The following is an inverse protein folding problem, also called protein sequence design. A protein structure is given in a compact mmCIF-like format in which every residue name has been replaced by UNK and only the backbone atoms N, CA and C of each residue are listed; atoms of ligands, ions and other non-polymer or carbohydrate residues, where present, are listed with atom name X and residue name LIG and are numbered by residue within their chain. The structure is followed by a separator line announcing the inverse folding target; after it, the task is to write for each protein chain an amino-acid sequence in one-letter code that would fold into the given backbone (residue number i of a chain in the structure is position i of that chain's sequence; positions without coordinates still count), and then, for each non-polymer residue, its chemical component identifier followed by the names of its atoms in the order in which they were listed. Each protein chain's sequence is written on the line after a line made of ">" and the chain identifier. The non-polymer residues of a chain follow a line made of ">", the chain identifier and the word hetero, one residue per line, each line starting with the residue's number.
data_IF_883189373453
#
_entry.id   IF_883189373453
#
_cell.length_a   1.000
_cell.length_b   1.000
_cell.length_c   1.000
_cell.angle_alpha   90.00
_cell.angle_beta   90.00
_cell.angle_gamma   90.00
#
_symmetry.space_group_name_H-M   'P 1'
#
loop_
_entity.id
_entity.type
_entity.pdbx_description
1 polymer ?
#
# COMPACT_ATOMS: atom_id res chain seq x y z
N UNK A 1 7.33 -20.97 12.95
CA UNK A 1 5.94 -20.18 12.84
C UNK A 1 5.97 -20.12 11.24
N UNK A 2 4.74 -20.07 10.76
CA UNK A 2 4.80 -19.97 9.25
C UNK A 2 3.59 -18.79 9.71
N UNK A 3 4.08 -17.38 9.26
CA UNK A 3 3.72 -16.25 9.37
C UNK A 3 2.42 -16.26 8.21
N UNK A 4 1.21 -16.59 8.59
CA UNK A 4 0.39 -16.58 7.76
C UNK A 4 -0.19 -15.29 7.29
N UNK A 5 -0.54 -15.33 5.93
CA UNK A 5 -0.65 -13.89 4.91
C UNK A 5 -1.72 -13.23 5.51
N UNK A 6 -2.58 -14.05 6.20
CA UNK A 6 -3.84 -13.33 7.04
C UNK A 6 -3.45 -12.38 8.03
N UNK A 7 -2.47 -12.68 8.85
CA UNK A 7 -1.43 -11.48 10.12
C UNK A 7 -0.59 -10.42 9.22
N UNK A 8 -0.38 -10.52 8.55
CA UNK A 8 0.18 -9.19 7.31
C UNK A 8 -0.81 -8.07 6.67
N UNK A 9 -2.04 -9.16 6.26
CA UNK A 9 -2.85 -8.44 6.46
C UNK A 9 -4.05 -7.77 7.25
N UNK A 10 -4.36 -8.41 8.31
CA UNK A 10 -4.91 -7.64 9.61
C UNK A 10 -3.65 -6.69 10.20
N UNK A 11 -2.66 -6.80 9.67
CA UNK A 11 -1.71 -5.72 10.82
C UNK A 11 -1.99 -4.71 9.18
N UNK A 12 -1.80 -4.81 7.86
CA UNK A 12 -1.45 -3.77 6.93
C UNK A 12 -3.03 -3.19 7.25
N UNK A 13 -4.20 -3.70 7.54
CA UNK A 13 -5.73 -3.26 8.04
C UNK A 13 -5.55 -2.06 8.62
N UNK A 14 -5.60 -2.72 9.88
CA UNK A 14 -5.29 -2.14 11.11
C UNK A 14 -4.64 -0.76 11.11
N UNK A 15 -3.24 -1.08 10.40
CA UNK A 15 -2.27 0.51 10.68
C UNK A 15 -3.34 1.44 9.41
N UNK A 16 -3.46 0.74 8.49
CA UNK A 16 -4.36 1.44 7.52
C UNK A 16 -5.38 2.36 8.49
N UNK A 17 -6.01 1.97 9.02
CA UNK A 17 -7.08 2.22 9.59
C UNK A 17 -7.07 3.23 10.95
N UNK A 18 -6.07 2.91 11.60
CA UNK A 18 -5.13 3.57 12.28
C UNK A 18 -5.06 5.04 12.11
N UNK A 19 -4.22 4.99 10.57
CA UNK A 19 -3.50 6.14 10.01
C UNK A 19 -4.99 6.82 9.25
N UNK A 20 -6.15 6.29 8.92
CA UNK A 20 -7.34 7.17 8.45
C UNK A 20 -8.14 7.39 9.86
N UNK A 21 -7.49 7.26 11.42
CA UNK A 21 -8.69 7.75 12.27
C UNK A 21 -7.64 9.15 12.59
N UNK A 22 -5.88 8.92 12.71
CA UNK A 22 -5.72 9.81 12.94
C UNK A 22 -5.21 10.84 12.17
N UNK A 23 -5.23 10.97 10.50
CA UNK A 23 -5.52 11.98 10.06
C UNK A 23 -6.95 12.66 10.22
N UNK A 24 -8.28 12.21 10.86
CA UNK A 24 -9.58 12.87 10.61
C UNK A 24 -9.15 13.58 11.87
N UNK A 25 -8.80 12.86 12.90
CA UNK A 25 -8.56 13.55 14.21
C UNK A 25 -7.57 14.53 14.11
N UNK A 26 -6.82 14.82 13.35
CA UNK A 26 -5.57 15.80 13.34
C UNK A 26 -6.11 16.76 12.44
N UNK A 27 -6.97 16.61 10.91
CA UNK A 27 -7.52 17.53 10.71
C UNK A 27 -8.84 18.46 11.02
N UNK A 28 -9.37 17.65 11.98
CA UNK A 28 -11.15 17.86 12.35
C UNK A 28 -10.74 18.25 14.20
N UNK A 29 -9.61 18.09 14.65
CA UNK A 29 -9.65 18.20 16.43
C UNK A 29 -8.04 19.20 16.37
N UNK A 30 -7.09 19.11 15.67
CA UNK A 30 -5.99 19.98 15.67
C UNK A 30 -5.65 21.34 15.07
N UNK A 31 -6.45 21.17 13.75
CA UNK A 31 -6.32 22.34 12.82
C UNK A 31 -7.54 23.20 13.04
N UNK A 32 -7.87 23.80 14.18
CA UNK A 32 -9.47 24.52 13.66
C UNK A 32 -9.75 25.88 13.05
N UNK A 33 -8.32 26.45 12.94
CA UNK A 33 -8.05 27.54 12.15
C UNK A 33 -7.27 27.90 11.00
N UNK A 34 -7.51 26.67 9.59
CA UNK A 34 -7.46 26.91 8.62
C UNK A 34 -8.57 26.87 7.80
N UNK A 35 -9.10 28.25 7.57
CA UNK A 35 -10.12 28.73 6.68
C UNK A 35 -10.41 28.09 4.88
N UNK A 36 -9.61 26.37 5.07
CA UNK A 36 -9.71 25.67 3.92
C UNK A 36 -11.23 24.89 4.02
N UNK A 37 -11.80 25.23 3.15
CA UNK A 37 -13.49 24.75 2.75
C UNK A 37 -13.18 22.96 3.48
N UNK A 38 -14.13 22.32 4.40
CA UNK A 38 -14.20 20.92 5.04
C UNK A 38 -14.49 20.51 3.52
N UNK A 39 -14.94 20.35 2.80
CA UNK A 39 -14.97 19.95 1.48
C UNK A 39 -13.56 19.68 0.86
N UNK A 40 -12.72 20.47 0.87
CA UNK A 40 -11.18 20.04 -0.31
C UNK A 40 -10.51 19.38 0.64
N UNK A 41 -10.72 19.55 1.85
CA UNK A 41 -9.87 18.66 2.69
C UNK A 41 -10.32 16.97 3.05
N UNK A 42 -11.38 17.10 2.56
CA UNK A 42 -12.14 15.47 2.82
C UNK A 42 -12.02 14.80 1.08
N UNK A 43 -12.23 15.94 0.28
CA UNK A 43 -11.88 15.50 -1.41
C UNK A 43 -10.55 14.65 -1.69
N UNK A 44 -9.40 16.15 -1.28
CA UNK A 44 -7.76 15.53 -1.43
C UNK A 44 -7.34 14.68 -0.12
N UNK A 45 -7.63 14.42 0.96
CA UNK A 45 -7.07 13.60 1.77
C UNK A 45 -8.05 12.47 1.43
N UNK A 46 -9.66 12.24 1.77
CA UNK A 46 -10.31 10.83 2.52
C UNK A 46 -10.66 10.31 0.97
N UNK A 47 -10.39 10.96 -0.25
CA UNK A 47 -11.09 10.22 -1.47
C UNK A 47 -9.78 9.04 -2.00
N UNK A 48 -8.44 9.65 -1.91
CA UNK A 48 -7.32 9.13 -2.51
C UNK A 48 -6.95 8.12 -0.97
N UNK A 49 -7.54 8.05 0.10
CA UNK A 49 -7.45 7.24 0.96
C UNK A 49 -8.30 6.22 0.77
N UNK A 50 -9.68 6.45 0.68
CA UNK A 50 -10.53 5.17 0.53
C UNK A 50 -10.88 4.52 -1.01
N UNK A 51 -10.15 4.70 -1.91
CA UNK A 51 -10.18 4.19 -3.27
C UNK A 51 -9.49 3.02 -2.64
N UNK A 52 -8.20 2.73 -2.31
CA UNK A 52 -7.31 1.48 -1.85
C UNK A 52 -8.05 0.54 -1.09
N UNK A 53 -8.91 1.03 0.01
CA UNK A 53 -10.14 0.19 0.93
C UNK A 53 -10.16 -1.13 0.26
N UNK A 54 -11.18 -0.51 -0.89
CA UNK A 54 -12.12 -1.80 -1.00
C UNK A 54 -11.07 -2.87 -2.16
N UNK A 55 -10.28 -2.39 -2.35
CA UNK A 55 -8.93 -3.69 -2.90
C UNK A 55 -8.72 -4.14 -2.13
N UNK A 56 -8.08 -3.43 -1.09
CA UNK A 56 -7.44 -3.96 0.38
C UNK A 56 -8.10 -5.26 0.61
N UNK A 57 -9.67 -4.83 1.33
CA UNK A 57 -10.35 -5.82 1.33
C UNK A 57 -10.43 -7.01 0.44
N UNK A 58 -10.39 -6.85 -0.95
CA UNK A 58 -10.27 -7.54 -1.93
C UNK A 58 -8.95 -8.89 -1.63
N UNK A 59 -8.07 -8.25 -0.97
CA UNK A 59 -6.69 -9.31 -1.21
C UNK A 59 -5.55 -9.26 -2.29
N UNK A 60 -5.94 -8.20 -3.31
CA UNK A 60 -5.40 -7.93 -4.61
C UNK A 60 -3.92 -7.55 -4.34
N UNK A 61 -2.85 -7.99 -4.47
CA UNK A 61 -1.69 -7.81 -4.26
C UNK A 61 -1.16 -6.29 -5.06
N UNK A 62 -1.76 -5.60 -6.28
CA UNK A 62 -1.82 -4.96 -6.83
C UNK A 62 -2.38 -3.47 -6.14
N UNK A 63 -3.59 -3.49 -5.21
CA UNK A 63 -4.00 -2.92 -4.38
C UNK A 63 -3.12 -2.61 -3.15
N UNK A 64 -2.17 -3.30 -2.38
CA UNK A 64 -1.54 -3.31 -1.78
C UNK A 64 -0.10 -2.06 -2.21
N UNK A 65 0.50 -2.44 -3.40
CA UNK A 65 1.35 -1.72 -4.02
C UNK A 65 0.45 -0.25 -4.16
N UNK A 66 -0.85 0.06 -4.35
CA UNK A 66 -0.84 1.31 -4.82
C UNK A 66 -0.97 1.62 -3.44
N UNK A 67 -1.70 1.41 -2.40
CA UNK A 67 -1.75 1.60 -1.09
C UNK A 67 -0.53 2.28 -0.61
N UNK A 68 0.84 1.44 -1.04
CA UNK A 68 1.88 1.81 -0.91
C UNK A 68 2.24 3.55 -1.83
N UNK A 69 2.19 3.61 -2.58
CA UNK A 69 1.77 5.07 -3.14
C UNK A 69 1.28 6.17 -2.65
N UNK A 70 -0.23 5.72 -2.13
CA UNK A 70 -1.08 6.61 -1.27
C UNK A 70 -0.36 6.94 -0.11
N UNK A 71 0.14 5.87 0.78
CA UNK A 71 0.91 6.42 1.78
C UNK A 71 2.30 7.09 2.19
N UNK A 72 2.97 7.10 0.88
CA UNK A 72 4.31 8.15 0.53
C UNK A 72 3.80 9.53 0.63
N UNK A 73 2.50 10.09 -0.33
CA UNK A 73 2.16 11.03 -0.08
C UNK A 73 1.92 11.43 1.48
N UNK A 74 1.32 10.47 2.05
CA UNK A 74 0.88 10.74 3.98
C UNK A 74 2.25 11.31 4.82
N UNK A 75 3.44 10.54 4.23
CA UNK A 75 4.40 10.44 4.13
C UNK A 75 5.29 11.69 4.11
N UNK A 76 5.00 12.33 3.07
CA UNK A 76 5.85 13.46 2.67
C UNK A 76 4.90 14.48 3.54
N UNK A 77 3.92 14.81 4.09
CA UNK A 77 3.28 15.21 4.20
C UNK A 77 3.11 15.46 5.86
N UNK A 78 3.61 14.30 6.34
CA UNK A 78 3.65 14.13 7.99
C UNK A 78 5.40 14.89 7.58
N UNK A 79 6.31 14.66 7.44
CA UNK A 79 7.63 15.19 6.67
C UNK A 79 7.45 16.48 7.15
N UNK A 80 6.82 17.34 6.01
CA UNK A 80 6.76 18.64 5.84
C UNK A 80 5.88 19.60 6.86
N UNK A 81 5.12 18.47 7.77
CA UNK A 81 4.53 18.88 8.76
C UNK A 81 5.09 19.26 10.26
N UNK A 82 6.58 18.22 10.15
CA UNK A 82 7.68 18.36 11.24
C UNK A 82 8.27 19.25 11.04
N UNK A 83 8.35 19.99 9.53
CA UNK A 83 9.52 21.22 9.47
C UNK A 83 8.77 22.40 9.22
N UNK A 84 7.66 22.66 8.90
CA UNK A 84 6.96 23.82 8.56
C UNK A 84 6.13 24.07 10.08
N UNK A 85 5.39 23.57 10.86
CA UNK A 85 4.98 23.88 11.93
C UNK A 85 5.42 23.73 12.82
N UNK A 86 6.24 24.78 13.52
CA UNK A 86 6.40 24.94 15.41
C UNK A 86 5.54 24.71 16.28
N UNK A 87 5.48 23.51 16.09
CA UNK A 87 4.44 23.31 17.34
C UNK A 87 3.33 21.50 17.55
N UNK A 88 3.26 21.75 16.23
CA UNK A 88 2.57 19.89 15.74
C UNK A 88 3.88 19.07 15.23
N UNK A 89 4.85 19.40 15.87
CA UNK A 89 5.60 17.95 15.66
C UNK A 89 5.79 16.55 15.79
N UNK A 90 5.05 16.78 17.53
CA UNK A 90 4.88 15.39 17.39
C UNK A 90 3.78 14.62 16.99
N UNK A 91 2.98 15.44 16.64
CA UNK A 91 1.43 14.63 16.13
C UNK A 91 2.18 14.17 14.41
N UNK A 92 3.44 14.80 13.55
CA UNK A 92 3.91 14.73 12.81
C UNK A 92 5.05 13.46 12.65
N UNK A 93 5.37 13.04 13.75
CA UNK A 93 5.99 11.99 14.02
C UNK A 93 5.13 10.63 14.39
N UNK A 94 3.98 11.07 15.39
CA UNK A 94 3.36 9.44 14.92
C UNK A 94 2.36 9.28 13.70
N UNK A 95 2.17 10.57 12.77
CA UNK A 95 2.04 9.92 11.84
C UNK A 95 2.90 9.28 10.36
N UNK A 96 4.50 10.28 10.97
CA UNK A 96 4.98 8.89 10.10
C UNK A 96 5.63 7.57 10.69
N UNK A 97 5.43 7.20 11.76
CA UNK A 97 5.63 6.33 12.35
C UNK A 97 4.52 5.51 12.03
N UNK A 98 2.98 5.95 12.02
CA UNK A 98 2.30 4.77 11.21
C UNK A 98 2.25 4.68 9.89
N UNK A 99 2.48 5.85 8.83
CA UNK A 99 3.40 5.16 7.82
C UNK A 99 4.01 4.31 7.62
N UNK A 100 5.26 4.89 8.29
CA UNK A 100 5.89 3.41 8.67
C UNK A 100 5.81 1.90 8.66
N UNK A 101 4.82 1.88 9.78
CA UNK A 101 4.49 0.40 10.10
C UNK A 101 3.57 -0.16 8.68
N UNK A 102 2.81 0.81 8.02
CA UNK A 102 1.74 0.73 7.18
C UNK A 102 2.64 0.00 5.68
N UNK A 103 3.70 0.86 5.23
CA UNK A 103 4.46 1.01 4.64
C UNK A 103 5.56 -0.51 4.91
N UNK A 104 5.81 -0.72 5.47
CA UNK A 104 6.24 -2.37 5.93
C UNK A 104 5.20 -3.28 5.98
N UNK A 105 3.64 -3.45 6.88
CA UNK A 105 2.90 -4.07 6.73
C UNK A 105 2.49 -4.27 4.81
N UNK A 106 2.08 -3.09 4.13
CA UNK A 106 1.56 -3.77 2.80
C UNK A 106 2.86 -4.20 1.82
N UNK A 107 4.15 -4.01 2.02
CA UNK A 107 5.39 -4.12 1.18
C UNK A 107 5.48 -5.32 1.43
N UNK A 108 5.52 -5.76 2.67
CA UNK A 108 5.91 -7.61 3.22
C UNK A 108 4.67 -8.34 2.71
N UNK A 109 2.95 -8.13 3.02
CA UNK A 109 1.94 -8.69 2.32
C UNK A 109 2.14 -9.22 0.73
N UNK A 110 2.21 -7.79 -0.13
CA UNK A 110 2.38 -7.41 -1.39
C UNK A 110 3.38 -8.77 -2.02
N UNK A 111 4.60 -8.67 -1.30
CA UNK A 111 5.92 -9.92 -1.42
C UNK A 111 5.02 -10.91 -1.08
N UNK A 112 4.91 -11.35 -0.08
CA UNK A 112 4.23 -12.62 0.03
C UNK A 112 3.10 -13.05 -0.96
N UNK A 113 2.17 -12.43 -1.17
CA UNK A 113 0.71 -12.81 -1.87
C UNK A 113 1.66 -12.58 -3.57
N UNK A 114 2.16 -11.72 -3.25
CA UNK A 114 2.76 -11.86 -4.59
C UNK A 114 3.77 -13.19 -5.34
N UNK A 115 4.12 -13.57 -4.14
CA UNK A 115 4.83 -15.50 -4.16
C UNK A 115 3.75 -16.43 -3.94
N UNK A 116 3.11 -16.24 -3.56
CA UNK A 116 1.72 -17.51 -3.70
C UNK A 116 0.48 -17.16 -4.85
N UNK A 117 0.63 -16.24 -5.57
CA UNK A 117 -0.17 -15.87 -6.83
C UNK A 117 0.81 -16.38 -7.81
N UNK A 118 1.97 -17.19 -7.92
CA UNK A 118 2.91 -17.52 -8.87
C UNK A 118 2.96 -17.00 -10.22
N UNK A 119 2.96 -15.55 -10.14
CA UNK A 119 3.51 -14.33 -10.81
C UNK A 119 5.09 -14.54 -10.80
N UNK A 120 5.48 -15.18 -10.57
CA UNK A 120 6.76 -15.75 -10.74
C UNK A 120 6.87 -16.30 -12.27
N UNK A 121 6.95 -15.37 -13.29
CA UNK A 121 7.45 -15.38 -14.91
C UNK A 121 7.50 -17.34 -15.01
N UNK A 122 6.55 -17.88 -15.89
CA UNK A 122 6.95 -19.35 -15.87
C UNK A 122 8.17 -19.71 -16.56
N UNK A 123 8.86 -20.25 -15.54
CA UNK A 123 10.26 -20.31 -15.64
C UNK A 123 10.87 -20.54 -16.80
N UNK A 124 11.44 -19.41 -17.07
CA UNK A 124 11.86 -19.39 -19.36
C UNK A 124 12.16 -20.77 -19.15
N UNK A 125 12.75 -21.62 -18.90
CA UNK A 125 13.72 -22.91 -18.70
C UNK A 125 12.08 -24.09 -19.60
N UNK A 126 11.01 -23.57 -19.05
CA UNK A 126 10.10 -24.87 -19.72
C UNK A 126 9.24 -23.69 -20.60
N UNK A 127 9.07 -22.35 -20.64
CA UNK A 127 8.64 -22.07 -22.16
C UNK A 127 9.77 -22.41 -23.81
N UNK A 128 10.98 -22.42 -23.37
CA UNK A 128 12.23 -22.86 -24.03
C UNK A 128 11.88 -24.14 -24.79
N UNK A 129 11.62 -25.03 -23.60
CA UNK A 129 11.66 -26.43 -23.70
C UNK A 129 10.50 -27.13 -24.35
N UNK A 130 9.02 -26.26 -24.06
CA UNK A 130 8.17 -26.28 -24.90
C UNK A 130 8.13 -25.44 -26.28
N UNK A 131 8.71 -24.54 -26.57
CA UNK A 131 9.14 -24.37 -27.82
C UNK A 131 10.31 -25.20 -28.96
N UNK A 132 11.35 -25.77 -27.76
CA UNK A 132 12.32 -26.39 -28.31
C UNK A 132 11.63 -28.01 -28.89
N UNK A 133 10.62 -28.24 -28.42
CA UNK A 133 10.00 -29.80 -28.57
C UNK A 133 8.80 -29.56 -29.70
N UNK A 134 8.07 -28.31 -29.54
CA UNK A 134 7.00 -27.59 -30.96
C UNK A 134 8.12 -27.97 -31.82
N UNK A 135 9.38 -27.01 -31.88
CA UNK A 135 10.10 -27.23 -33.24
C UNK A 135 11.19 -28.30 -33.51
N UNK A 136 10.99 -29.23 -33.11
CA UNK A 136 11.61 -30.74 -33.17
C UNK A 136 10.10 -31.32 -33.92
N UNK A 137 9.01 -31.45 -33.27
CA UNK A 137 8.16 -31.77 -34.04
C UNK A 137 7.50 -31.47 -35.25
N UNK A 138 8.07 -30.29 -35.53
CA UNK A 138 7.39 -29.49 -36.56
C UNK A 138 8.75 -29.76 -38.13
N UNK A 139 9.46 -30.10 -37.44
CA UNK A 139 11.05 -30.41 -38.53
C UNK A 139 10.77 -32.26 -38.91
N UNK A 140 10.27 -33.20 -37.48
CA UNK A 140 10.00 -34.55 -38.14
C UNK A 140 8.47 -34.73 -39.05
N UNK A 141 7.77 -33.62 -39.69
CA UNK A 141 6.69 -34.07 -39.83
C UNK A 141 7.12 -34.10 -41.86
N UNK A 142 7.36 -35.66 -42.58
CA UNK A 142 7.81 -34.90 -43.64
C UNK A 142 6.98 -34.10 -44.72
#
# INVERSE_FOLDING_TARGET
>A
MKFTTLFYQRLALSSYFLLFVWLVIWHFMLTPDKSTSTLFTLLFWIVPITLPLKGLIQGKPYTYAWTNFIVMYYLLHGLTAVYAVEGERFYAFIEIVLCCGLFTGCSYYARLRGRELGLGIRKLKDELREEQEAFESHKQKP
#
